data_IF_845996664987
#
_entry.id   IF_845996664987
#
_cell.length_a   1.000
_cell.length_b   1.000
_cell.length_c   1.000
_cell.angle_alpha   90.00
_cell.angle_beta   90.00
_cell.angle_gamma   90.00
#
_symmetry.space_group_name_H-M   'P 1'
#
loop_
_entity.id
_entity.type
_entity.pdbx_description
1 polymer ?
#
# COMPACT_ATOMS: atom_id res chain seq x y z
N UNK A 1 12.95 37.72 -11.25
CA UNK A 1 12.25 37.74 -9.83
C UNK A 1 11.60 36.12 -9.95
N UNK A 2 12.44 35.39 -9.59
CA UNK A 2 11.80 33.57 -9.92
C UNK A 2 11.83 32.76 -8.98
N UNK A 3 11.90 33.07 -7.99
CA UNK A 3 12.80 32.47 -6.60
C UNK A 3 11.60 31.86 -5.63
N UNK A 4 10.77 32.74 -6.03
CA UNK A 4 8.96 33.07 -4.66
C UNK A 4 8.01 31.90 -4.97
N UNK A 5 8.24 31.39 -6.18
CA UNK A 5 7.65 30.24 -7.05
C UNK A 5 8.06 28.97 -6.78
N UNK A 6 9.20 28.59 -6.76
CA UNK A 6 9.87 27.30 -6.17
C UNK A 6 9.86 26.81 -4.75
N UNK A 7 9.94 27.99 -3.35
CA UNK A 7 10.33 27.93 -2.43
C UNK A 7 8.69 27.65 -1.62
N UNK A 8 7.58 27.90 -2.48
CA UNK A 8 6.60 27.92 -2.30
C UNK A 8 5.35 25.87 -2.32
N UNK A 9 6.16 25.61 -3.59
CA UNK A 9 6.25 24.49 -3.88
C UNK A 9 6.85 23.47 -3.34
N UNK A 10 8.43 23.36 -2.87
CA UNK A 10 8.81 22.63 -2.12
C UNK A 10 8.80 22.77 -0.52
N UNK A 11 8.13 23.70 -0.07
CA UNK A 11 7.31 23.52 1.59
C UNK A 11 6.23 22.78 1.51
N UNK A 12 5.60 23.36 0.57
CA UNK A 12 4.33 22.69 0.13
C UNK A 12 4.26 20.93 0.37
N UNK A 13 5.55 20.52 -0.73
CA UNK A 13 5.36 19.23 -0.39
C UNK A 13 6.02 18.45 0.87
N UNK A 14 6.84 19.39 1.64
CA UNK A 14 7.68 18.30 2.59
C UNK A 14 6.46 18.41 3.63
N UNK A 15 5.63 20.03 3.47
CA UNK A 15 4.24 19.79 4.92
C UNK A 15 3.52 18.37 4.50
N UNK A 16 3.15 18.47 3.51
CA UNK A 16 1.96 17.07 2.78
C UNK A 16 2.46 15.77 3.34
N UNK A 17 3.92 15.38 3.34
CA UNK A 17 4.56 14.29 3.30
C UNK A 17 4.57 14.10 4.55
N UNK A 18 5.06 15.04 5.62
CA UNK A 18 4.82 15.10 7.01
C UNK A 18 3.40 14.79 7.54
N UNK A 19 2.29 15.56 6.96
CA UNK A 19 0.78 15.22 6.98
C UNK A 19 0.57 13.55 6.70
N UNK A 20 1.15 13.10 5.80
CA UNK A 20 0.89 11.80 5.15
C UNK A 20 1.67 10.79 5.61
N UNK A 21 3.11 10.90 6.22
CA UNK A 21 3.43 10.29 7.56
C UNK A 21 2.82 9.82 9.07
N UNK A 22 2.15 11.02 8.63
CA UNK A 22 1.49 11.17 10.47
C UNK A 22 -0.02 9.88 10.15
N UNK A 23 -0.72 10.15 9.23
CA UNK A 23 -1.76 9.51 8.92
C UNK A 23 -1.55 8.02 8.74
N UNK A 24 -0.11 7.46 8.02
CA UNK A 24 0.36 6.50 7.73
C UNK A 24 0.75 5.63 9.11
N UNK A 25 0.76 6.12 9.89
CA UNK A 25 1.64 5.97 11.49
C UNK A 25 0.27 5.14 12.18
N UNK A 26 -0.87 6.41 12.02
CA UNK A 26 -2.02 6.50 12.42
C UNK A 26 -2.88 5.27 12.43
N UNK A 27 -2.84 4.97 11.07
CA UNK A 27 -3.46 4.06 9.89
C UNK A 27 -2.86 2.69 10.60
N UNK A 28 -1.77 2.67 10.89
CA UNK A 28 -0.97 1.41 11.30
C UNK A 28 -1.19 0.97 12.85
N UNK A 29 -1.47 2.20 13.61
CA UNK A 29 -1.69 1.67 14.89
C UNK A 29 -3.37 1.26 15.04
N UNK A 30 -3.76 1.74 14.18
CA UNK A 30 -5.84 1.46 13.77
C UNK A 30 -5.64 0.50 13.48
N UNK A 31 -4.85 -0.21 12.33
CA UNK A 31 -4.95 -1.96 11.74
C UNK A 31 -4.36 -2.29 13.23
N UNK A 32 -3.05 -2.59 14.03
CA UNK A 32 -2.39 -2.84 14.67
C UNK A 32 -3.79 -3.28 15.80
N UNK A 33 -4.68 -2.22 16.78
CA UNK A 33 -5.36 -2.22 17.28
C UNK A 33 -6.58 -3.12 16.56
N UNK A 34 -6.94 -2.83 16.01
CA UNK A 34 -8.26 -3.86 14.88
C UNK A 34 -7.96 -5.37 15.32
N UNK A 35 -6.88 -6.18 14.79
CA UNK A 35 -6.22 -7.23 14.47
C UNK A 35 -5.95 -7.44 15.88
N UNK A 36 -5.60 -6.61 17.08
CA UNK A 36 -4.99 -6.98 18.52
C UNK A 36 -6.41 -6.76 19.22
N UNK A 37 -7.12 -5.93 19.26
CA UNK A 37 -8.31 -5.90 20.57
C UNK A 37 -9.41 -6.48 20.12
N UNK A 38 -9.59 -6.39 18.74
CA UNK A 38 -10.84 -7.24 18.15
C UNK A 38 -10.70 -8.71 18.07
N UNK A 39 -9.59 -9.25 18.38
CA UNK A 39 -9.29 -10.42 18.19
C UNK A 39 -9.42 -10.91 16.92
N UNK A 40 -9.23 -10.11 15.92
CA UNK A 40 -9.74 -10.31 13.94
C UNK A 40 -8.01 -11.30 14.40
N UNK A 41 -8.41 -12.62 14.04
CA UNK A 41 -9.08 -13.86 13.77
C UNK A 41 -9.60 -14.48 14.92
N UNK A 42 -10.61 -14.45 15.52
CA UNK A 42 -10.71 -15.29 16.80
C UNK A 42 -10.40 -16.59 17.23
N UNK A 43 -9.62 -16.17 18.42
CA UNK A 43 -9.12 -17.92 19.04
C UNK A 43 -7.75 -18.45 18.57
N UNK A 44 -7.36 -17.58 17.17
CA UNK A 44 -6.18 -18.12 16.80
C UNK A 44 -5.05 -17.61 16.57
N UNK A 45 -4.03 -17.25 17.86
CA UNK A 45 -2.88 -16.84 17.50
C UNK A 45 -2.42 -16.78 16.68
N UNK A 46 -2.15 -17.84 15.86
CA UNK A 46 -1.35 -18.28 14.50
C UNK A 46 -1.59 -17.45 13.29
N UNK A 47 -3.16 -17.30 13.65
CA UNK A 47 -3.32 -16.30 12.40
C UNK A 47 -3.56 -14.75 12.81
N UNK A 48 -3.48 -14.18 13.76
CA UNK A 48 -3.05 -12.96 13.89
C UNK A 48 -1.19 -12.55 13.63
N UNK A 49 -0.62 -13.61 14.13
CA UNK A 49 1.28 -13.85 13.59
C UNK A 49 0.79 -13.41 11.63
N UNK A 50 -0.02 -13.90 10.86
CA UNK A 50 0.17 -14.09 9.35
C UNK A 50 -0.64 -12.43 8.91
N UNK A 51 -1.85 -12.57 9.21
CA UNK A 51 -2.66 -10.86 9.10
C UNK A 51 -2.12 -9.77 9.18
N UNK A 52 -1.35 -9.52 10.13
CA UNK A 52 -0.98 -8.32 10.90
C UNK A 52 0.36 -8.12 9.93
N UNK A 53 1.24 -8.58 9.45
CA UNK A 53 2.31 -8.30 8.94
C UNK A 53 1.67 -8.08 7.29
N UNK A 54 1.21 -8.92 7.06
CA UNK A 54 0.47 -9.07 5.69
C UNK A 54 -0.34 -7.33 5.38
N UNK A 55 -1.05 -7.29 6.44
CA UNK A 55 -2.17 -5.91 6.31
C UNK A 55 -1.05 -4.84 6.51
N UNK A 56 -0.16 -4.64 7.56
CA UNK A 56 0.77 -4.10 7.47
C UNK A 56 1.70 -3.40 6.11
N UNK A 57 2.18 -4.79 5.25
CA UNK A 57 2.56 -4.85 4.27
C UNK A 57 1.84 -3.78 3.02
N UNK A 58 0.08 -4.50 3.14
CA UNK A 58 -0.38 -3.89 1.88
C UNK A 58 -1.07 -1.95 2.39
N UNK A 59 -1.08 -1.74 3.60
CA UNK A 59 -0.70 -0.25 4.18
C UNK A 59 0.71 0.62 3.37
N UNK A 60 2.04 0.27 3.61
CA UNK A 60 2.91 0.55 3.18
C UNK A 60 2.94 0.28 1.74
N UNK A 61 2.43 -0.70 0.83
CA UNK A 61 2.72 -0.57 -0.49
C UNK A 61 1.74 1.64 -0.94
N UNK A 62 0.44 1.04 -0.22
CA UNK A 62 -0.01 2.16 -0.33
C UNK A 62 0.48 3.43 -0.10
N UNK A 63 1.11 3.93 1.12
CA UNK A 63 2.00 4.56 1.68
C UNK A 63 2.76 5.05 0.84
N UNK A 64 3.84 4.15 -0.14
CA UNK A 64 5.25 4.50 -0.45
C UNK A 64 4.65 4.73 -1.83
N UNK A 65 3.41 4.52 -2.41
CA UNK A 65 2.56 5.20 -3.64
C UNK A 65 2.00 6.52 -3.20
N UNK A 66 1.64 6.48 -2.76
CA UNK A 66 0.92 7.95 -2.32
C UNK A 66 2.69 8.90 -2.20
N UNK A 67 3.59 8.62 -1.31
CA UNK A 67 4.48 9.39 -1.37
C UNK A 67 5.38 9.52 -2.70
N UNK A 68 5.64 8.50 -3.21
CA UNK A 68 6.30 8.24 -4.65
C UNK A 68 5.54 9.31 -5.46
N UNK A 69 4.35 9.36 -5.63
CA UNK A 69 3.58 10.33 -6.53
C UNK A 69 3.82 11.96 -6.03
N UNK A 70 3.91 12.01 -4.27
CA UNK A 70 4.07 13.51 -4.28
C UNK A 70 5.00 13.77 -4.23
N UNK A 71 6.72 13.44 -4.64
CA UNK A 71 7.73 13.53 -4.96
C UNK A 71 8.00 13.33 -5.99
N UNK A 72 7.18 12.80 -7.02
CA UNK A 72 7.00 13.00 -8.76
C UNK A 72 6.49 13.78 -8.80
N UNK A 73 5.82 14.57 -8.41
CA UNK A 73 4.35 15.52 -9.35
C UNK A 73 4.60 16.17 -10.15
N UNK A 74 5.44 16.91 -10.70
CA UNK A 74 6.06 17.98 -11.65
C UNK A 74 6.12 16.70 -13.21
N UNK A 75 6.43 15.31 -12.63
CA UNK A 75 6.66 15.01 -14.15
C UNK A 75 5.76 13.76 -13.95
N UNK A 76 5.10 13.71 -13.22
CA UNK A 76 3.49 12.64 -13.26
C UNK A 76 2.30 12.81 -13.77
N UNK A 77 2.56 14.05 -14.36
CA UNK A 77 1.00 14.30 -14.71
C UNK A 77 1.01 13.71 -15.83
N UNK A 78 1.51 13.15 -16.98
CA UNK A 78 1.11 11.97 -17.88
C UNK A 78 1.02 10.52 -17.05
N UNK A 79 1.80 10.42 -16.00
CA UNK A 79 1.58 9.39 -15.47
C UNK A 79 0.82 8.62 -14.15
N UNK A 80 -0.34 9.74 -14.08
CA UNK A 80 -0.88 9.90 -12.81
C UNK A 80 -2.32 8.45 -13.18
N UNK A 81 -2.54 8.29 -14.50
CA UNK A 81 -3.39 6.60 -14.36
C UNK A 81 -2.73 5.59 -13.58
N UNK A 82 -1.36 5.63 -13.94
CA UNK A 82 -0.20 4.33 -13.43
C UNK A 82 -0.48 4.37 -11.69
N UNK A 83 -0.25 5.12 -11.19
CA UNK A 83 -0.55 5.49 -9.62
C UNK A 83 -1.78 5.43 -9.58
N UNK A 84 -2.81 5.72 -9.95
CA UNK A 84 -4.24 5.47 -9.48
C UNK A 84 -3.94 3.88 -9.62
N UNK A 85 -3.54 2.93 -10.68
CA UNK A 85 -3.58 1.57 -11.30
C UNK A 85 -2.51 1.08 -9.71
N UNK A 86 -1.95 1.61 -9.59
CA UNK A 86 -0.58 0.75 -8.63
C UNK A 86 -1.61 0.94 -6.99
N UNK A 87 -2.42 2.31 -6.35
CA UNK A 87 -3.19 2.14 -5.39
C UNK A 87 -4.29 1.78 -5.05
N UNK A 88 -4.92 1.36 -6.56
CA UNK A 88 -5.90 0.46 -6.99
C UNK A 88 -5.56 -1.48 -6.91
N UNK A 89 -4.54 -1.47 -7.19
CA UNK A 89 -3.75 -3.01 -6.94
C UNK A 89 -3.45 -3.24 -5.29
N UNK A 90 -3.10 -1.95 -4.84
CA UNK A 90 -2.65 -2.48 -3.65
C UNK A 90 -4.35 -2.44 -2.32
N UNK A 91 -4.70 -1.41 -2.52
CA UNK A 91 -5.97 -1.07 -1.38
C UNK A 91 -6.99 -2.60 -2.09
N UNK A 92 -6.88 -2.98 -2.93
CA UNK A 92 -7.50 -4.37 -3.45
C UNK A 92 -7.03 -5.54 -2.91
N UNK A 93 -5.75 -5.52 -2.69
CA UNK A 93 -4.80 -6.54 -2.27
C UNK A 93 -5.21 -6.32 -0.98
N UNK A 94 -5.27 -4.99 -0.03
CA UNK A 94 -5.48 -5.10 1.59
C UNK A 94 -6.96 -5.20 2.04
N UNK A 95 -7.57 -4.83 1.04
CA UNK A 95 -9.36 -5.19 1.36
C UNK A 95 -9.23 -6.56 0.98
N UNK A 96 -9.04 -7.17 0.08
CA UNK A 96 -9.28 -8.56 -0.13
C UNK A 96 -8.37 -9.67 1.42
N UNK A 97 -6.83 -9.28 1.91
CA UNK A 97 -6.49 -9.97 2.89
C UNK A 97 -7.25 -9.87 4.04
N UNK A 98 -8.05 -8.61 4.14
CA UNK A 98 -9.07 -8.39 5.27
C UNK A 98 -10.26 -9.43 5.46
N UNK A 99 -10.99 -9.22 4.04
CA UNK A 99 -12.06 -10.41 3.73
C UNK A 99 -11.66 -11.20 4.29
N UNK A 100 -10.83 -11.60 3.45
CA UNK A 100 -9.77 -13.20 3.71
C UNK A 100 -9.88 -13.11 5.49
N UNK A 101 -9.28 -12.74 5.81
CA UNK A 101 -8.70 -12.60 7.30
C UNK A 101 -10.06 -13.51 8.38
N UNK A 102 -11.33 -12.03 7.65
CA UNK A 102 -12.56 -12.64 8.24
C UNK A 102 -13.43 -13.79 8.35
N UNK A 103 -13.66 -14.02 6.75
CA UNK A 103 -14.17 -15.34 6.27
C UNK A 103 -13.47 -16.53 6.47
N UNK A 104 -12.17 -16.94 6.14
CA UNK A 104 -11.41 -17.83 6.53
C UNK A 104 -11.13 -18.05 7.94
N UNK A 105 -11.25 -17.13 8.81
CA UNK A 105 -10.85 -17.43 9.92
C UNK A 105 -12.52 -17.49 11.21
N UNK A 106 -13.30 -17.50 10.42
CA UNK A 106 -14.77 -17.36 11.17
C UNK A 106 -15.52 -18.46 10.68
N UNK A 107 -15.62 -18.85 9.40
CA UNK A 107 -16.18 -19.53 8.81
C UNK A 107 -15.84 -21.24 8.61
N UNK A 108 -14.32 -21.12 7.79
CA UNK A 108 -13.74 -22.45 8.02
C UNK A 108 -12.35 -22.77 9.16
N UNK A 109 -12.49 -24.01 9.39
CA UNK A 109 -11.48 -24.46 10.08
C UNK A 109 -10.46 -25.03 9.50
N UNK A 110 -9.90 -23.64 8.81
CA UNK A 110 -8.12 -23.78 8.03
C UNK A 110 -6.95 -24.02 8.80
N UNK A 111 -6.48 -24.89 8.80
CA UNK A 111 -4.86 -25.20 8.99
C UNK A 111 -4.29 -23.82 8.90
N UNK A 112 -3.66 -23.91 9.95
CA UNK A 112 -2.63 -21.96 9.63
C UNK A 112 -1.69 -22.50 8.40
N UNK A 113 -1.33 -23.29 7.99
CA UNK A 113 -0.30 -23.46 6.74
C UNK A 113 -1.31 -23.08 5.94
N UNK A 114 -2.36 -23.47 5.09
CA UNK A 114 -2.80 -23.50 4.32
C UNK A 114 -3.62 -22.14 4.01
N UNK A 115 -3.66 -21.44 5.43
CA UNK A 115 -4.36 -19.98 5.63
C UNK A 115 -2.59 -18.73 5.13
N UNK A 116 -2.01 -18.94 5.58
CA UNK A 116 -0.20 -18.71 5.60
C UNK A 116 -0.17 -18.62 3.55
N UNK A 117 -0.39 -19.92 3.27
CA UNK A 117 -0.16 -20.09 1.97
C UNK A 117 -0.81 -19.04 0.76
N UNK A 118 -2.46 -18.87 0.92
CA UNK A 118 -3.04 -18.35 0.37
C UNK A 118 -2.99 -16.57 0.73
N UNK A 119 -2.46 -16.37 1.91
CA UNK A 119 -2.14 -14.92 2.25
C UNK A 119 -0.95 -14.71 1.32
N UNK A 120 0.37 -15.64 1.46
CA UNK A 120 1.61 -15.31 0.40
C UNK A 120 1.51 -15.38 -0.81
N UNK A 121 0.66 -16.18 -1.47
CA UNK A 121 0.40 -16.32 -3.04
C UNK A 121 -0.62 -15.08 -3.47
N UNK A 122 -1.59 -14.18 -2.62
CA UNK A 122 -2.51 -13.06 -3.21
C UNK A 122 -1.41 -12.07 -2.71
N UNK A 123 -0.17 -11.79 -1.75
CA UNK A 123 0.71 -10.98 -1.49
C UNK A 123 1.73 -11.05 -2.91
N UNK A 124 2.06 -12.33 -3.19
CA UNK A 124 3.07 -12.41 -3.93
C UNK A 124 2.60 -11.79 -5.48
N UNK A 125 1.08 -11.96 -5.92
CA UNK A 125 0.71 -11.39 -7.01
C UNK A 125 0.81 -10.29 -6.87
N UNK A 126 0.05 -9.65 -6.19
CA UNK A 126 0.31 -8.15 -5.98
C UNK A 126 1.32 -7.37 -6.06
N UNK A 127 2.37 -7.92 -5.23
CA UNK A 127 4.03 -7.97 -5.91
C UNK A 127 4.39 -7.30 -7.05
N UNK A 128 4.05 -8.94 -7.49
CA UNK A 128 4.66 -8.95 -8.99
C UNK A 128 3.73 -7.72 -9.97
N UNK A 129 2.34 -7.44 -9.94
CA UNK A 129 1.58 -7.02 -10.55
C UNK A 129 2.18 -5.13 -9.99
N UNK A 130 2.09 -5.11 -9.11
CA UNK A 130 3.12 -3.75 -8.70
C UNK A 130 4.13 -3.00 -8.82
N UNK A 131 5.68 -4.39 -9.14
CA UNK A 131 6.53 -4.67 -10.42
C UNK A 131 6.55 -4.02 -11.49
N UNK A 132 5.45 -4.93 -12.29
CA UNK A 132 5.41 -4.80 -13.44
C UNK A 132 4.78 -3.19 -14.07
N UNK A 133 3.80 -2.31 -12.85
CA UNK A 133 3.46 -1.55 -13.25
C UNK A 133 4.48 -0.41 -12.57
N UNK A 134 5.43 -0.60 -11.87
CA UNK A 134 6.68 0.07 -11.51
C UNK A 134 7.38 0.21 -12.91
N UNK A 135 7.80 -0.54 -13.60
CA UNK A 135 8.22 -1.18 -14.56
C UNK A 135 7.90 -0.08 -16.01
N UNK A 136 6.65 -0.32 -16.24
CA UNK A 136 6.08 0.42 -17.00
C UNK A 136 6.19 1.77 -16.73
N UNK A 137 6.31 2.40 -15.41
CA UNK A 137 6.46 3.96 -15.43
C UNK A 137 7.67 4.54 -15.87
N UNK A 138 8.53 3.40 -15.27
CA UNK A 138 10.37 3.70 -15.61
C UNK A 138 10.02 3.77 -16.97
N UNK A 139 9.84 2.85 -18.36
CA UNK A 139 9.77 3.07 -19.03
C UNK A 139 9.08 4.04 -19.92
N UNK A 140 8.02 4.37 -19.53
CA UNK A 140 7.38 5.55 -19.95
C UNK A 140 8.35 6.74 -19.81
N UNK A 141 8.41 7.30 -18.43
CA UNK A 141 9.33 8.34 -18.24
C UNK A 141 10.36 8.07 -18.81
N UNK A 142 11.13 7.13 -19.53
CA UNK A 142 12.39 6.85 -20.17
C UNK A 142 11.88 7.48 -22.19
N UNK A 143 10.81 7.32 -22.37
CA UNK A 143 10.01 7.41 -23.65
C UNK A 143 9.83 8.79 -23.48
N UNK A 144 9.00 9.80 -22.58
CA UNK A 144 9.20 11.03 -22.43
C UNK A 144 9.99 12.02 -22.43
N UNK A 145 11.40 11.50 -22.48
CA UNK A 145 13.17 12.03 -22.80
C UNK A 145 13.61 12.12 -23.83
N UNK A 146 13.34 10.66 -24.53
CA UNK A 146 13.89 10.70 -25.51
C UNK A 146 13.02 11.37 -27.21
N UNK A 147 12.04 11.83 -27.35
CA UNK A 147 11.19 12.84 -28.00
C UNK A 147 11.64 14.21 -27.94
#
# INVERSE_FOLDING_TARGET
>A
MDNIGLQKEESSGKGFARIATFVYAFALLVTAALVLLLGLPYARTSHIWITLPSLMLGETFLYGITLHYLDNRPRSRGLIPVYIAMGSVAGLYWIGAFVFAMVFSWALDVSTFHYALVQFILLGAAAIVLGLLAMYMKNAALQEKGS
#
